data_IF_081175868880
#
_entry.id   IF_081175868880
#
_cell.length_a   1.000
_cell.length_b   1.000
_cell.length_c   1.000
_cell.angle_alpha   90.00
_cell.angle_beta   90.00
_cell.angle_gamma   90.00
#
_symmetry.space_group_name_H-M   'P 1'
#
loop_
_entity.id
_entity.type
_entity.pdbx_description
1 polymer ?
#
# COMPACT_ATOMS: atom_id res chain seq x y z
N UNK A 1 -12.21 -3.03 19.15
CA UNK A 1 -10.50 -2.55 18.17
C UNK A 1 -11.07 -1.74 17.04
N UNK A 2 -10.48 -0.41 16.98
CA UNK A 2 -11.40 0.63 15.78
C UNK A 2 -10.16 0.22 14.64
N UNK A 3 -10.94 0.70 13.63
CA UNK A 3 -9.85 1.16 12.00
C UNK A 3 -9.84 2.29 11.42
N UNK A 4 -8.15 2.07 10.71
CA UNK A 4 -8.28 3.32 10.51
C UNK A 4 -8.22 3.65 9.00
N UNK A 5 -8.89 4.47 8.38
CA UNK A 5 -9.26 5.30 7.04
C UNK A 5 -8.26 6.04 6.53
N UNK A 6 -7.82 5.78 5.48
CA UNK A 6 -6.75 6.99 4.65
C UNK A 6 -7.77 8.10 4.49
N UNK A 7 -7.19 9.22 5.05
CA UNK A 7 -7.79 10.71 4.51
C UNK A 7 -6.80 11.25 3.54
N UNK A 8 -6.17 10.41 3.05
CA UNK A 8 -5.18 10.92 1.62
C UNK A 8 -3.87 11.77 2.04
N UNK A 9 -5.09 12.86 1.43
CA UNK A 9 -4.32 14.57 1.77
C UNK A 9 -3.61 14.53 3.37
N UNK A 10 -4.81 14.15 4.31
CA UNK A 10 -3.87 14.41 5.62
C UNK A 10 -3.36 13.49 6.37
N UNK A 11 -3.19 12.31 5.31
CA UNK A 11 -3.02 10.98 6.60
C UNK A 11 -1.65 11.69 7.06
N UNK A 12 -0.27 12.51 6.19
CA UNK A 12 1.00 12.65 6.90
C UNK A 12 1.09 13.64 8.44
N UNK A 13 -0.23 14.11 8.67
CA UNK A 13 -0.11 14.64 9.88
C UNK A 13 -0.49 13.83 10.95
N UNK A 14 -1.07 12.80 10.54
CA UNK A 14 -1.34 11.52 11.61
C UNK A 14 -0.45 10.35 11.47
N UNK A 15 1.12 10.52 11.09
CA UNK A 15 2.05 10.24 11.00
C UNK A 15 2.20 9.67 12.42
N UNK A 16 2.90 8.30 13.19
CA UNK A 16 3.18 8.48 14.51
C UNK A 16 4.56 9.14 15.13
N UNK A 17 4.90 9.32 14.07
CA UNK A 17 6.25 10.63 14.43
C UNK A 17 4.97 11.97 14.89
N UNK A 18 4.89 12.30 13.93
CA UNK A 18 4.13 13.68 14.36
C UNK A 18 3.23 13.91 15.41
N UNK A 19 2.56 12.56 15.56
CA UNK A 19 2.10 12.33 16.48
C UNK A 19 2.42 12.29 18.22
N UNK A 20 4.04 12.55 17.64
CA UNK A 20 4.79 12.38 18.92
C UNK A 20 5.02 11.28 19.48
N UNK A 21 4.39 9.80 18.94
CA UNK A 21 4.53 8.56 19.02
C UNK A 21 5.78 7.95 19.13
N UNK A 22 6.79 7.59 20.00
CA UNK A 22 7.98 7.05 19.88
C UNK A 22 8.13 5.67 20.38
N UNK A 23 7.14 5.02 20.04
CA UNK A 23 6.96 3.72 20.37
C UNK A 23 6.68 2.89 18.97
N UNK A 24 6.51 1.61 18.79
CA UNK A 24 6.67 1.16 17.42
C UNK A 24 5.17 0.97 17.09
N UNK A 25 4.55 2.03 15.77
CA UNK A 25 3.11 1.86 15.64
C UNK A 25 2.49 0.91 15.06
N UNK A 26 1.46 0.83 15.67
CA UNK A 26 0.86 -0.11 14.89
C UNK A 26 0.65 -0.60 13.47
N UNK A 27 0.40 -1.55 12.98
CA UNK A 27 0.69 -1.53 11.58
C UNK A 27 -1.56 -1.31 10.87
N UNK A 28 -1.27 -0.42 9.96
CA UNK A 28 -2.74 -0.18 9.53
C UNK A 28 -2.62 -0.20 7.94
N UNK A 29 -3.09 -0.82 7.12
CA UNK A 29 -3.55 -0.81 5.67
C UNK A 29 -3.70 0.44 5.46
N UNK A 30 -2.78 0.72 4.26
CA UNK A 30 -2.57 1.89 3.29
C UNK A 30 -3.78 1.84 2.07
N UNK A 31 -4.36 1.35 2.25
CA UNK A 31 -5.67 1.59 1.68
C UNK A 31 -6.91 1.13 1.81
N UNK A 32 -8.24 1.66 1.76
CA UNK A 32 -9.64 0.96 2.23
C UNK A 32 -9.68 -0.30 1.78
N UNK A 33 -10.68 -0.81 1.89
CA UNK A 33 -11.35 -2.78 1.67
C UNK A 33 -11.81 -1.97 0.31
N UNK A 34 -11.48 -3.07 -0.95
CA UNK A 34 -12.73 -2.76 -2.16
C UNK A 34 -13.87 -2.68 -1.01
N UNK A 35 -15.40 -1.79 -1.93
CA UNK A 35 -16.36 -2.03 -1.55
C UNK A 35 -17.10 -3.23 -1.63
N UNK A 36 -17.76 -3.82 -0.77
CA UNK A 36 -18.23 -5.11 -0.70
C UNK A 36 -19.54 -4.72 -1.45
N UNK A 37 -20.08 -5.51 -2.86
CA UNK A 37 -21.25 -5.39 -3.66
C UNK A 37 -22.29 -6.11 -3.11
N UNK A 38 -21.56 -7.07 -2.16
CA UNK A 38 -23.42 -7.92 -1.46
C UNK A 38 -23.94 -7.20 -0.67
N UNK A 39 -24.91 -7.53 -0.09
CA UNK A 39 -25.85 -6.78 1.14
C UNK A 39 -25.25 -7.34 2.77
N UNK A 40 -25.49 -6.71 3.42
CA UNK A 40 -24.52 -7.33 4.11
C UNK A 40 -25.44 -8.27 5.32
N UNK A 41 -24.93 -9.18 5.80
CA UNK A 41 -25.70 -10.36 6.00
C UNK A 41 -25.88 -10.45 8.11
N UNK A 42 -26.64 -10.60 8.84
CA UNK A 42 -26.52 -10.43 10.69
C UNK A 42 -25.70 -11.97 10.63
N UNK A 43 -24.68 -12.00 11.25
CA UNK A 43 -23.82 -12.58 12.01
C UNK A 43 -23.41 -13.30 13.23
N UNK A 44 -24.42 -12.10 14.05
CA UNK A 44 -24.47 -12.39 15.48
C UNK A 44 -26.23 -12.36 16.47
N UNK A 45 -26.54 -12.91 16.94
CA UNK A 45 -27.38 -13.10 18.00
C UNK A 45 -28.23 -11.84 18.95
N UNK A 46 -29.15 -11.93 18.93
CA UNK A 46 -29.64 -10.53 20.11
C UNK A 46 -28.76 -10.44 20.93
N UNK A 47 -28.52 -10.96 21.67
CA UNK A 47 -27.16 -10.82 23.12
C UNK A 47 -25.64 -10.85 22.62
N UNK A 48 -26.03 -10.44 21.11
CA UNK A 48 -24.33 -10.39 20.67
C UNK A 48 -22.88 -11.89 20.54
N UNK A 49 -23.30 -12.66 20.73
CA UNK A 49 -23.03 -14.15 20.45
C UNK A 49 -23.13 -14.54 18.53
N UNK A 50 -21.92 -14.76 18.07
CA UNK A 50 -21.68 -15.13 16.96
C UNK A 50 -22.41 -16.14 16.43
N UNK A 51 -23.19 -16.52 15.35
CA UNK A 51 -24.39 -17.70 15.25
C UNK A 51 -22.92 -18.79 15.06
N UNK A 52 -23.93 -20.08 15.07
CA UNK A 52 -22.93 -21.19 15.24
C UNK A 52 -22.45 -21.67 13.71
N UNK A 53 -21.20 -21.56 13.41
CA UNK A 53 -20.76 -22.45 12.02
C UNK A 53 -20.01 -20.50 11.61
N UNK A 54 -20.14 -19.95 11.90
CA UNK A 54 -19.20 -18.73 11.83
C UNK A 54 -17.49 -18.50 12.29
N UNK A 55 -16.58 -18.41 10.93
CA UNK A 55 -15.57 -18.63 11.99
C UNK A 55 -15.11 -17.21 12.01
N UNK A 56 -14.26 -17.43 12.88
CA UNK A 56 -13.58 -15.95 13.62
C UNK A 56 -11.82 -15.83 13.00
N UNK A 57 -11.56 -15.18 12.22
CA UNK A 57 -10.12 -15.12 11.93
C UNK A 57 -9.24 -14.75 13.03
N UNK A 58 -8.09 -15.43 12.76
CA UNK A 58 -6.92 -15.48 14.08
C UNK A 58 -7.17 -13.70 14.13
N UNK A 59 -6.84 -13.78 15.49
CA UNK A 59 -6.58 -12.69 16.75
C UNK A 59 -8.14 -12.32 16.46
N UNK A 60 -9.03 -12.00 16.36
CA UNK A 60 -11.02 -11.65 16.26
C UNK A 60 -10.70 -12.16 17.85
N UNK A 61 -10.42 -12.60 18.76
CA UNK A 61 -10.54 -12.17 20.02
C UNK A 61 -10.59 -11.18 21.28
N UNK A 62 -11.10 -11.11 21.94
CA UNK A 62 -11.22 -9.85 22.43
C UNK A 62 -9.89 -9.45 23.42
N UNK A 63 -8.94 -10.39 23.07
CA UNK A 63 -7.64 -10.35 23.81
C UNK A 63 -6.84 -10.45 22.76
N UNK A 64 -7.20 -10.16 21.32
CA UNK A 64 -6.51 -10.42 19.93
C UNK A 64 -5.16 -11.09 19.86
N UNK A 65 -3.96 -10.78 19.78
CA UNK A 65 -2.56 -11.46 19.32
C UNK A 65 -1.82 -11.24 20.62
N UNK A 66 -3.09 -11.23 21.89
CA UNK A 66 -1.58 -10.96 23.18
C UNK A 66 -0.19 -12.06 22.96
N UNK A 67 0.62 -11.59 23.28
CA UNK A 67 1.89 -12.11 23.69
C UNK A 67 2.05 -12.02 25.51
N UNK A 68 2.55 -13.15 26.20
CA UNK A 68 2.90 -12.61 27.54
C UNK A 68 4.51 -11.79 27.42
N UNK A 69 4.56 -11.63 28.93
CA UNK A 69 5.43 -10.75 29.11
C UNK A 69 7.07 -12.25 29.35
N UNK A 70 6.79 -13.25 29.83
CA UNK A 70 7.54 -14.40 29.80
C UNK A 70 7.53 -14.89 28.05
N UNK A 71 6.89 -14.90 27.02
CA UNK A 71 6.39 -14.87 25.50
C UNK A 71 7.88 -14.37 25.04
N UNK A 72 8.17 -13.11 25.14
CA UNK A 72 8.45 -12.26 24.71
C UNK A 72 10.13 -12.45 24.49
N UNK A 73 11.22 -12.06 23.67
CA UNK A 73 11.96 -12.61 23.15
C UNK A 73 12.93 -12.12 24.35
N UNK A 74 14.73 -12.30 24.64
CA UNK A 74 14.88 -11.79 25.87
C UNK A 74 15.57 -9.61 25.43
N UNK A 75 15.61 -9.92 24.23
CA UNK A 75 15.75 -8.73 23.78
C UNK A 75 15.28 -8.57 22.46
N UNK A 76 14.25 -6.73 22.71
CA UNK A 76 13.65 -6.30 21.66
C UNK A 76 14.04 -6.04 20.83
N UNK A 77 14.60 -6.13 19.73
CA UNK A 77 15.29 -5.70 18.49
C UNK A 77 14.20 -4.42 17.55
N UNK A 78 14.25 -3.34 17.10
CA UNK A 78 13.55 -2.50 15.86
C UNK A 78 12.85 -4.08 14.57
N UNK A 79 13.36 -5.03 14.36
CA UNK A 79 13.34 -5.94 13.73
C UNK A 79 11.93 -6.95 14.44
N UNK A 80 11.91 -7.35 15.78
CA UNK A 80 11.08 -8.14 16.44
C UNK A 80 10.07 -7.27 16.59
N UNK A 81 10.41 -5.96 17.20
CA UNK A 81 9.31 -5.03 17.62
C UNK A 81 8.20 -4.99 16.29
N UNK A 82 8.71 -4.64 15.43
CA UNK A 82 7.84 -4.46 14.13
C UNK A 82 7.03 -6.01 13.75
N UNK A 83 7.84 -7.13 14.01
CA UNK A 83 7.09 -8.39 13.42
C UNK A 83 5.56 -8.27 14.98
N UNK A 84 6.21 -8.36 16.42
CA UNK A 84 5.24 -8.44 16.91
C UNK A 84 3.79 -7.47 17.18
N UNK A 85 3.79 -5.91 16.27
CA UNK A 85 3.60 -5.41 16.22
C UNK A 85 2.65 -5.44 14.93
N UNK A 86 2.99 -6.39 14.10
CA UNK A 86 2.32 -6.54 12.51
C UNK A 86 1.28 -7.71 12.90
N UNK A 87 0.11 -7.58 12.56
CA UNK A 87 -1.10 -8.39 12.31
C UNK A 87 -0.87 -9.58 12.00
N UNK A 88 -1.34 -11.04 12.46
CA UNK A 88 -1.02 -12.16 11.57
C UNK A 88 -1.26 -12.06 10.19
N UNK A 89 -0.13 -12.96 9.49
CA UNK A 89 0.23 -12.59 8.13
C UNK A 89 -1.44 -13.35 7.07
N UNK A 90 -1.95 -14.09 7.73
CA UNK A 90 -3.41 -14.03 7.08
C UNK A 90 -4.48 -13.11 7.25
N UNK A 91 -4.91 -12.48 8.13
CA UNK A 91 -4.74 -10.93 8.11
C UNK A 91 -4.43 -10.29 7.06
N UNK A 92 -3.03 -10.09 7.67
CA UNK A 92 -2.46 -8.71 5.93
C UNK A 92 -2.86 -9.80 4.64
N UNK A 93 -2.65 -11.03 4.42
CA UNK A 93 -2.81 -11.35 2.92
C UNK A 93 -4.20 -10.96 2.32
N UNK A 94 -5.21 -10.87 3.28
CA UNK A 94 -6.41 -10.27 2.69
C UNK A 94 -6.27 -8.82 1.81
N UNK A 95 -5.44 -7.93 2.81
CA UNK A 95 -5.29 -6.91 2.03
C UNK A 95 -4.24 -6.59 1.01
N UNK A 96 -3.24 -8.18 0.89
CA UNK A 96 -2.57 -8.02 -0.37
C UNK A 96 -2.71 -8.91 -1.48
N UNK A 97 -3.99 -9.08 -1.23
CA UNK A 97 -4.95 -10.16 -2.94
C UNK A 97 -5.58 -8.91 -3.50
N UNK A 98 -5.74 -7.68 -2.70
CA UNK A 98 -6.31 -6.86 -3.24
C UNK A 98 -5.71 -6.23 -4.38
N UNK A 99 -5.65 -6.37 -5.82
CA UNK A 99 -4.41 -6.21 -6.97
C UNK A 99 -4.95 -4.63 -7.28
N UNK A 100 -4.26 -4.00 -7.36
CA UNK A 100 -4.43 -2.69 -7.72
C UNK A 100 -5.04 -2.95 -9.74
N UNK A 101 -6.21 -2.33 -9.90
CA UNK A 101 -6.31 -2.58 -11.45
C UNK A 101 -5.76 -1.32 -11.96
N UNK A 102 -5.31 -0.35 -11.38
CA UNK A 102 -4.54 1.19 -11.56
C UNK A 102 -2.82 1.11 -11.55
N UNK A 103 -1.75 0.30 -11.94
CA UNK A 103 -0.34 0.17 -11.45
C UNK A 103 0.25 0.03 -12.56
N UNK A 104 -0.60 0.42 -13.94
CA UNK A 104 0.53 0.03 -15.28
C UNK A 104 0.71 0.95 -15.97
N UNK A 105 0.01 2.49 -15.22
CA UNK A 105 0.07 4.20 -16.23
C UNK A 105 1.15 4.42 -16.27
N UNK A 106 2.13 5.32 -14.89
CA UNK A 106 3.63 5.56 -15.07
C UNK A 106 4.51 5.02 -15.55
N UNK A 107 4.76 3.62 -15.74
CA UNK A 107 6.72 3.44 -16.20
C UNK A 107 6.01 3.14 -17.76
N UNK A 108 5.08 2.95 -17.87
CA UNK A 108 4.54 3.18 -19.52
C UNK A 108 5.17 4.73 -20.60
N UNK A 109 4.86 5.27 -19.72
CA UNK A 109 4.89 6.61 -20.11
C UNK A 109 6.22 7.37 -20.16
N UNK A 110 7.13 6.70 -19.27
CA UNK A 110 8.78 6.99 -19.17
C UNK A 110 9.76 6.13 -20.32
N UNK A 111 8.98 4.52 -20.31
CA UNK A 111 9.71 4.04 -21.49
C UNK A 111 9.62 4.72 -23.19
N UNK A 112 8.18 4.88 -22.52
CA UNK A 112 7.91 5.63 -24.77
C UNK A 112 8.54 6.72 -24.66
N UNK A 113 8.85 7.53 -23.66
CA UNK A 113 9.48 8.95 -24.08
C UNK A 113 11.51 8.71 -24.06
N UNK A 114 11.83 7.29 -23.83
CA UNK A 114 12.77 7.45 -23.81
C UNK A 114 12.80 6.26 -25.34
N UNK A 115 12.17 5.68 -26.22
CA UNK A 115 11.90 4.99 -27.21
C UNK A 115 11.95 6.34 -28.47
N UNK A 116 11.13 7.21 -27.91
CA UNK A 116 11.24 8.12 -28.91
C UNK A 116 12.32 9.00 -28.82
N UNK A 117 12.85 9.47 -27.88
CA UNK A 117 14.07 9.75 -28.12
C UNK A 117 15.38 9.27 -28.77
N UNK A 118 15.28 7.83 -28.88
CA UNK A 118 15.96 7.27 -29.64
C UNK A 118 15.75 7.12 -31.08
N UNK A 119 14.40 7.02 -30.85
CA UNK A 119 13.98 7.20 -32.99
C UNK A 119 14.15 8.02 -33.61
N UNK A 120 13.96 9.33 -32.65
CA UNK A 120 14.69 10.82 -33.33
C UNK A 120 16.11 10.86 -33.41
N UNK A 121 16.89 10.43 -33.01
CA UNK A 121 18.68 10.11 -33.09
C UNK A 121 19.05 9.17 -34.04
N UNK A 122 17.70 8.17 -34.25
CA UNK A 122 18.57 7.20 -35.75
C UNK A 122 17.76 8.12 -37.12
N UNK A 123 16.70 8.70 -37.16
CA UNK A 123 16.39 9.45 -37.99
C UNK A 123 16.79 11.07 -38.01
N UNK A 124 18.49 10.72 -38.24
CA UNK A 124 19.17 11.94 -38.99
C UNK A 124 18.51 12.82 -39.99
N UNK A 125 17.76 13.61 -39.20
CA UNK A 125 17.15 14.77 -40.72
C UNK A 125 18.62 15.12 -40.90
N UNK A 126 19.01 15.32 -41.60
CA UNK A 126 20.35 15.57 -42.27
C UNK A 126 19.63 16.92 -43.21
N UNK A 127 19.36 17.84 -42.05
CA UNK A 127 18.99 19.15 -42.95
C UNK A 127 20.21 19.21 -44.03
N UNK A 128 20.07 19.59 -45.25
CA UNK A 128 21.35 20.11 -46.13
C UNK A 128 21.35 21.14 -46.14
N UNK A 129 22.51 21.64 -45.20
CA UNK A 129 23.41 22.65 -45.28
C UNK A 129 24.55 22.36 -46.79
N UNK A 130 24.04 24.10 -47.44
CA UNK A 130 25.07 24.94 -48.15
C UNK A 130 23.91 24.29 -49.77
N UNK A 131 23.84 25.73 -49.91
CA UNK A 131 24.36 26.33 -51.50
C UNK A 131 23.92 27.52 -51.33
N UNK A 132 24.51 28.86 -50.54
CA UNK A 132 24.82 29.82 -50.49
C UNK A 132 26.03 30.62 -51.77
N UNK A 133 26.61 29.59 -52.76
CA UNK A 133 27.47 30.43 -53.74
C UNK A 133 27.57 31.42 -54.41
N UNK A 134 27.64 32.61 -54.24
CA UNK A 134 27.74 33.73 -55.07
C UNK A 134 27.21 34.49 -56.35
N UNK A 135 26.44 35.43 -56.42
CA UNK A 135 26.62 36.03 -57.29
C UNK A 135 26.23 37.61 -56.49
N UNK A 136 27.35 38.22 -56.56
CA UNK A 136 27.66 40.34 -56.88
C UNK A 136 27.05 40.04 -58.00
N UNK A 137 25.97 41.44 -58.54
CA UNK A 137 26.27 42.49 -59.26
C UNK A 137 25.19 42.80 -58.91
#
# INVERSE_FOLDING_TARGET
MSLYFSAHQFDHAYTARRLRNWETPKWFPSRPRAPCKSPTSIIVNDRGHLLPGMARFPGDSSWGCYVGTWDLPRRITRKTAAEITNPPRERVAVWSRTRPCHEKTHFRTAKRKEEKLTFDHVKGVDHPTDMWHDCSI
#
